data_IF_090949784085
#
_entry.id   IF_090949784085
#
_cell.length_a   1.000
_cell.length_b   1.000
_cell.length_c   1.000
_cell.angle_alpha   90.00
_cell.angle_beta   90.00
_cell.angle_gamma   90.00
#
_symmetry.space_group_name_H-M   'P 1'
#
loop_
_entity.id
_entity.type
_entity.pdbx_description
1 polymer ?
#
# COMPACT_ATOMS: atom_id res chain seq x y z
N UNK A 1 -13.75 21.37 20.75
CA UNK A 1 -13.55 21.23 19.83
C UNK A 1 -14.44 20.28 20.01
N UNK A 2 -14.97 18.79 20.27
CA UNK A 2 -16.30 18.51 19.96
C UNK A 2 -16.93 18.31 18.05
N UNK A 3 -16.08 18.05 17.41
CA UNK A 3 -16.50 17.59 16.13
C UNK A 3 -16.03 16.25 15.50
N UNK A 4 -17.01 15.83 14.86
CA UNK A 4 -16.60 14.41 14.34
C UNK A 4 -15.38 14.30 13.53
N UNK A 5 -14.15 14.00 13.49
CA UNK A 5 -13.42 13.57 12.26
C UNK A 5 -13.16 12.35 11.96
N UNK A 6 -12.72 12.02 10.52
CA UNK A 6 -12.44 10.97 9.66
C UNK A 6 -11.69 11.31 9.14
N UNK A 7 -10.70 10.35 8.85
CA UNK A 7 -9.42 10.32 7.96
C UNK A 7 -10.08 9.11 6.34
N UNK A 8 -9.59 9.44 5.26
CA UNK A 8 -10.43 8.90 4.28
C UNK A 8 -10.30 7.83 3.78
N UNK A 9 -9.54 6.82 5.04
CA UNK A 9 -8.80 5.63 4.27
C UNK A 9 -9.81 4.45 3.46
N UNK A 10 -10.46 5.09 2.58
CA UNK A 10 -11.57 4.22 1.75
C UNK A 10 -11.47 2.87 1.37
N UNK A 11 -9.82 2.87 1.25
CA UNK A 11 -9.81 1.35 0.77
C UNK A 11 -10.16 -0.16 2.06
N UNK A 12 -10.19 0.70 3.35
CA UNK A 12 -10.80 -0.24 3.99
C UNK A 12 -12.29 -0.72 4.22
N UNK A 13 -12.77 0.01 3.02
CA UNK A 13 -14.31 0.22 3.10
C UNK A 13 -14.30 -0.87 1.79
N UNK A 14 -13.18 -1.41 1.43
CA UNK A 14 -13.28 -1.81 -0.51
C UNK A 14 -14.16 -3.42 0.28
N UNK A 15 -15.05 -4.02 -0.17
CA UNK A 15 -15.64 -5.68 -0.06
C UNK A 15 -14.75 -6.40 -0.22
N UNK A 16 -13.44 -6.03 -0.99
CA UNK A 16 -12.63 -7.15 -1.36
C UNK A 16 -11.68 -7.08 -0.22
N UNK A 17 -11.26 -6.26 0.06
CA UNK A 17 -10.27 -5.75 1.73
C UNK A 17 -10.84 -6.20 3.13
N UNK A 18 -12.20 -6.52 3.18
CA UNK A 18 -13.18 -7.01 4.05
C UNK A 18 -12.93 -8.30 3.95
N UNK A 19 -13.72 -9.05 2.67
CA UNK A 19 -13.23 -10.36 2.83
C UNK A 19 -11.83 -10.96 3.18
N UNK A 20 -10.33 -10.65 2.68
CA UNK A 20 -9.05 -11.03 2.89
C UNK A 20 -9.35 -10.83 4.38
N UNK A 21 -9.75 -9.83 5.54
CA UNK A 21 -9.36 -9.89 6.85
C UNK A 21 -10.70 -10.96 7.24
N UNK A 22 -12.00 -11.57 6.70
CA UNK A 22 -12.14 -12.19 7.23
C UNK A 22 -11.35 -13.48 7.05
N UNK A 23 -10.50 -13.73 5.58
CA UNK A 23 -10.16 -15.06 5.51
C UNK A 23 -8.96 -15.16 6.44
N UNK A 24 -8.21 -13.77 6.98
CA UNK A 24 -7.19 -13.82 7.89
C UNK A 24 -7.70 -14.43 8.91
N UNK A 25 -8.78 -13.54 9.72
CA UNK A 25 -9.30 -13.84 11.15
C UNK A 25 -10.38 -14.92 11.55
N UNK A 26 -10.55 -15.82 10.51
CA UNK A 26 -10.98 -16.73 10.63
C UNK A 26 -10.13 -17.80 11.07
N UNK A 27 -8.87 -17.79 10.57
CA UNK A 27 -7.98 -18.74 10.25
C UNK A 27 -8.00 -19.24 9.02
N UNK A 28 -8.86 -19.37 7.88
CA UNK A 28 -8.69 -20.08 6.67
C UNK A 28 -7.27 -20.08 6.24
N UNK A 29 -6.75 -18.98 6.48
CA UNK A 29 -5.10 -19.22 5.79
C UNK A 29 -4.07 -19.97 6.81
N UNK A 30 -4.69 -20.19 7.95
CA UNK A 30 -3.72 -20.95 9.04
C UNK A 30 -3.02 -19.66 10.03
N UNK A 31 -1.95 -20.25 10.26
CA UNK A 31 -0.51 -19.19 10.98
C UNK A 31 0.17 -18.54 9.65
N UNK A 32 -1.02 -16.86 9.75
CA UNK A 32 -0.26 -15.69 9.20
C UNK A 32 2.04 -15.84 9.14
N UNK A 33 1.98 -15.89 8.01
CA UNK A 33 3.83 -15.91 7.65
C UNK A 33 4.55 -14.30 7.27
N UNK A 34 3.48 -14.08 6.15
CA UNK A 34 4.55 -12.87 5.70
C UNK A 34 3.28 -12.02 4.98
N UNK A 35 2.97 -10.69 5.06
CA UNK A 35 2.18 -9.96 4.52
C UNK A 35 3.39 -9.10 3.42
N UNK A 36 3.38 -8.73 1.97
CA UNK A 36 4.17 -7.89 0.91
C UNK A 36 3.04 -7.11 0.49
N UNK A 37 3.31 -5.95 0.15
CA UNK A 37 3.06 -5.08 -0.35
C UNK A 37 3.20 -3.43 -1.06
N UNK A 38 2.39 -3.40 -1.86
CA UNK A 38 3.47 -1.97 -2.15
C UNK A 38 2.00 -0.87 -3.09
N UNK A 39 2.19 0.31 -3.19
CA UNK A 39 1.37 1.25 -3.34
C UNK A 39 2.49 2.49 -4.48
N UNK A 40 1.89 2.37 -5.63
CA UNK A 40 2.42 2.89 -6.89
C UNK A 40 2.40 3.39 -7.94
N UNK A 41 1.96 4.86 -7.94
CA UNK A 41 2.16 6.06 -8.63
C UNK A 41 2.77 6.73 -9.64
N UNK A 42 2.90 7.08 -10.94
CA UNK A 42 3.67 7.54 -11.75
C UNK A 42 3.70 9.28 -11.62
N UNK A 43 2.67 9.89 -10.85
CA UNK A 43 1.94 11.03 -10.44
C UNK A 43 3.25 12.42 -10.69
N UNK A 44 4.47 12.23 -9.92
CA UNK A 44 5.13 12.78 -10.03
C UNK A 44 6.82 12.39 -10.59
N UNK A 45 6.20 11.53 -11.82
CA UNK A 45 7.69 11.19 -12.59
C UNK A 45 7.92 12.13 -13.29
N UNK A 46 7.07 13.14 -14.00
CA UNK A 46 7.81 14.15 -14.64
C UNK A 46 8.30 15.17 -14.12
N UNK A 47 9.73 15.19 -14.27
CA UNK A 47 10.55 16.38 -13.96
C UNK A 47 10.22 17.96 -13.80
N UNK A 48 9.22 18.44 -14.83
CA UNK A 48 8.99 19.50 -15.55
C UNK A 48 8.04 19.97 -14.59
N UNK A 49 7.20 19.63 -13.73
CA UNK A 49 6.29 19.74 -13.19
C UNK A 49 6.83 20.23 -12.11
N UNK A 50 6.19 21.78 -11.75
CA UNK A 50 6.41 22.65 -10.54
C UNK A 50 6.06 21.69 -9.23
N UNK A 51 7.26 22.69 -7.99
CA UNK A 51 6.94 22.40 -6.58
C UNK A 51 5.23 22.44 -5.98
N UNK A 52 5.20 21.71 -5.66
CA UNK A 52 3.53 21.51 -4.53
C UNK A 52 3.69 21.62 -3.34
N UNK A 53 2.97 21.34 -2.43
CA UNK A 53 2.77 21.34 -1.00
C UNK A 53 2.95 20.14 -0.76
N UNK A 54 3.08 19.18 -1.36
CA UNK A 54 3.50 17.46 -1.46
C UNK A 54 5.03 17.43 -1.11
N UNK A 55 5.46 18.58 -1.56
CA UNK A 55 6.85 18.42 -1.86
C UNK A 55 7.68 18.77 -0.46
N UNK A 56 6.94 19.68 0.23
CA UNK A 56 7.73 20.59 1.02
C UNK A 56 7.38 20.07 2.76
N UNK A 57 8.56 19.75 3.11
CA UNK A 57 7.82 18.88 4.94
C UNK A 57 7.27 19.66 5.48
N UNK A 58 7.26 20.95 5.89
CA UNK A 58 6.38 21.78 6.70
C UNK A 58 4.97 22.01 6.56
N UNK A 59 4.69 21.52 5.42
CA UNK A 59 2.97 21.37 4.94
C UNK A 59 2.80 20.05 4.65
N UNK A 60 3.14 18.91 3.90
CA UNK A 60 2.90 17.59 3.87
C UNK A 60 3.32 16.56 5.07
N UNK A 61 4.45 17.05 6.26
CA UNK A 61 4.96 16.08 7.21
C UNK A 61 5.72 14.79 6.32
N UNK A 62 5.56 14.28 5.17
CA UNK A 62 6.26 13.40 4.37
C UNK A 62 5.78 13.26 2.84
N UNK A 63 6.25 12.59 2.38
CA UNK A 63 6.25 12.41 0.11
C UNK A 63 5.58 11.09 0.27
N UNK A 64 5.89 10.12 -0.69
CA UNK A 64 5.26 9.29 -0.64
C UNK A 64 4.34 7.96 0.31
N UNK A 65 5.05 8.23 2.05
CA UNK A 65 4.60 7.30 2.90
C UNK A 65 3.59 8.06 2.74
N UNK A 66 3.20 9.77 3.00
CA UNK A 66 2.27 9.74 3.50
C UNK A 66 0.94 9.90 2.42
N UNK A 67 1.24 10.32 0.89
CA UNK A 67 0.54 10.25 -0.02
C UNK A 67 -0.17 9.11 -0.03
N UNK A 68 0.71 8.08 -0.21
CA UNK A 68 0.47 6.49 -0.47
C UNK A 68 0.36 5.24 0.53
N UNK A 69 2.04 5.31 0.96
CA UNK A 69 2.21 4.27 2.09
C UNK A 69 0.97 4.48 3.23
N UNK A 70 0.23 5.59 3.88
CA UNK A 70 -0.29 5.51 4.73
C UNK A 70 -1.50 4.34 4.38
N UNK A 71 -2.57 4.71 3.21
CA UNK A 71 -2.94 4.01 2.81
C UNK A 71 -2.72 2.06 2.76
N UNK A 72 -1.75 1.87 2.67
CA UNK A 72 -1.44 0.55 2.90
C UNK A 72 -1.29 0.10 4.07
N UNK A 73 -0.43 0.87 4.88
CA UNK A 73 -0.25 0.90 6.05
C UNK A 73 -1.73 0.91 6.67
N UNK A 74 -2.36 1.31 7.04
CA UNK A 74 -3.75 1.08 7.10
C UNK A 74 -4.70 -0.04 6.77
N UNK A 75 -4.66 0.07 5.44
CA UNK A 75 -4.82 -2.18 4.93
C UNK A 75 -4.28 -2.76 5.56
N UNK A 76 -3.09 -2.44 5.88
CA UNK A 76 -2.02 -4.22 6.31
C UNK A 76 -2.48 -3.72 7.79
N UNK A 77 -2.26 -2.67 8.63
CA UNK A 77 -2.90 -3.43 9.75
C UNK A 77 -4.34 -3.47 10.50
N UNK A 78 -5.39 -2.53 9.22
CA UNK A 78 -6.69 -4.05 9.48
C UNK A 78 -6.93 -4.61 9.32
N UNK A 79 -5.88 -5.55 8.48
CA UNK A 79 -5.77 -7.01 7.99
C UNK A 79 -5.26 -7.72 9.38
N UNK A 80 -3.84 -7.73 9.68
CA UNK A 80 -2.80 -8.12 9.90
C UNK A 80 -2.30 -7.77 11.38
N UNK A 81 -3.95 -6.29 11.91
CA UNK A 81 -2.92 -5.92 13.25
C UNK A 81 -1.82 -5.16 13.59
N UNK A 82 -0.99 -4.83 14.36
CA UNK A 82 -0.37 -3.85 15.07
C UNK A 82 0.88 -3.79 14.50
N UNK A 83 1.57 -2.97 14.08
CA UNK A 83 2.95 -3.06 13.77
C UNK A 83 3.69 -2.58 14.62
N UNK A 84 4.32 -3.90 15.25
CA UNK A 84 5.55 -3.94 16.51
C UNK A 84 6.95 -3.65 16.37
N UNK A 85 7.82 -3.27 14.72
CA UNK A 85 8.79 -2.83 14.54
C UNK A 85 8.40 -2.47 13.12
N UNK A 86 9.60 -1.93 12.71
CA UNK A 86 10.00 -0.91 11.23
C UNK A 86 11.28 -1.07 11.24
N UNK A 87 11.95 -1.19 9.78
CA UNK A 87 12.77 -0.33 9.50
C UNK A 87 13.10 -0.06 8.03
N UNK A 88 13.07 1.29 7.94
CA UNK A 88 12.61 2.00 6.44
C UNK A 88 14.36 2.24 5.47
N UNK A 89 13.71 2.51 4.51
CA UNK A 89 14.98 3.29 3.52
C UNK A 89 13.95 4.12 2.67
N UNK A 90 13.96 5.67 2.61
CA UNK A 90 13.37 6.47 1.68
C UNK A 90 14.97 7.10 1.07
N UNK A 91 14.16 7.93 -0.15
CA UNK A 91 15.14 8.50 -1.30
C UNK A 91 14.28 9.78 -2.07
N UNK A 92 14.58 10.37 -2.54
CA UNK A 92 13.86 11.64 -2.96
C UNK A 92 15.03 11.41 -4.73
N UNK A 93 14.21 11.27 -6.05
CA UNK A 93 14.78 10.67 -6.87
C UNK A 93 14.62 12.07 -7.43
N UNK A 94 13.96 13.05 -7.32
CA UNK A 94 13.93 14.27 -8.11
C UNK A 94 14.03 15.46 -6.70
N UNK A 95 15.59 15.98 -6.66
CA UNK A 95 15.79 16.97 -5.40
C UNK A 95 15.01 18.03 -5.53
N UNK A 96 15.09 18.68 -7.12
CA UNK A 96 14.75 19.86 -6.98
C UNK A 96 13.59 20.19 -8.58
N UNK A 97 12.64 21.51 -8.42
CA UNK A 97 12.08 21.33 -9.25
C UNK A 97 11.45 22.70 -9.70
N UNK A 98 10.99 22.67 -10.74
CA UNK A 98 10.76 24.67 -11.33
C UNK A 98 9.77 25.13 -10.33
N UNK A 99 9.57 26.45 -9.74
CA UNK A 99 9.19 26.89 -8.60
C UNK A 99 7.88 27.24 -9.13
N UNK A 100 7.22 27.39 -10.05
CA UNK A 100 6.25 27.18 -10.66
C UNK A 100 6.29 26.38 -12.24
N UNK A 101 5.19 26.77 -13.07
CA UNK A 101 4.76 25.94 -14.44
C UNK A 101 5.73 27.21 -15.46
N UNK A 102 6.87 26.92 -16.05
CA UNK A 102 7.43 27.09 -17.07
C UNK A 102 8.91 28.52 -16.60
N UNK A 103 9.33 28.06 -15.12
CA UNK A 103 10.38 28.59 -14.42
C UNK A 103 11.33 27.77 -14.38
N UNK A 104 12.20 29.21 -14.84
CA UNK A 104 13.66 28.29 -14.81
C UNK A 104 14.59 27.83 -13.49
N UNK A 105 13.76 28.52 -12.40
CA UNK A 105 14.46 28.65 -11.12
C UNK A 105 13.58 27.13 -10.69
N UNK A 106 14.60 26.45 -9.89
CA UNK A 106 14.73 25.44 -9.65
C UNK A 106 14.71 25.77 -7.99
N UNK A 107 13.75 24.77 -7.31
CA UNK A 107 14.17 24.31 -5.48
C UNK A 107 13.85 23.21 -4.82
N UNK A 108 14.33 23.27 -4.02
CA UNK A 108 14.68 21.90 -3.36
C UNK A 108 12.81 21.59 -3.14
N UNK A 109 13.43 20.12 -3.13
CA UNK A 109 12.00 19.36 -2.84
C UNK A 109 12.66 18.18 -1.24
N UNK A 110 11.68 18.50 -0.23
CA UNK A 110 12.22 18.18 0.92
C UNK A 110 11.74 16.84 1.38
N UNK A 111 10.77 16.16 0.42
CA UNK A 111 9.91 15.46 1.12
C UNK A 111 10.14 13.58 -0.16
N UNK A 112 10.52 12.33 0.47
CA UNK A 112 10.77 11.57 -0.30
C UNK A 112 9.70 11.13 -1.38
N UNK A 113 9.90 10.44 -2.78
CA UNK A 113 9.41 10.34 -3.95
C UNK A 113 9.27 8.67 -3.82
N UNK A 114 10.20 8.03 -2.91
CA UNK A 114 10.15 6.17 -2.68
C UNK A 114 10.70 6.21 -1.47
N UNK A 115 9.83 5.35 -0.91
CA UNK A 115 9.85 4.14 0.67
C UNK A 115 9.80 2.81 0.64
N UNK A 116 11.04 2.29 1.28
CA UNK A 116 10.60 0.61 1.00
C UNK A 116 10.98 0.71 2.99
N UNK A 117 10.37 -0.45 3.50
CA UNK A 117 10.29 -0.68 4.58
C UNK A 117 10.33 -2.54 4.90
N UNK A 118 10.35 -2.92 5.96
CA UNK A 118 10.68 -4.33 6.75
C UNK A 118 9.61 -4.04 7.81
N UNK A 119 8.56 -4.55 8.41
CA UNK A 119 7.67 -4.98 9.61
C UNK A 119 7.82 -5.61 10.42
N UNK A 120 7.56 -5.86 11.46
CA UNK A 120 7.00 -6.64 12.17
C UNK A 120 5.57 -6.62 12.77
N UNK A 121 4.87 -7.91 12.68
CA UNK A 121 3.72 -7.71 12.96
C UNK A 121 3.92 -8.33 14.62
N UNK A 122 2.54 -7.86 15.37
CA UNK A 122 1.97 -8.17 16.32
C UNK A 122 1.82 -9.63 16.86
N UNK A 123 1.41 -10.17 15.73
CA UNK A 123 0.88 -11.66 15.09
C UNK A 123 2.54 -12.58 15.05
N UNK A 124 3.55 -12.31 15.16
CA UNK A 124 4.66 -12.82 14.46
C UNK A 124 5.34 -13.12 13.19
N UNK A 125 3.72 -12.06 12.45
CA UNK A 125 4.17 -11.99 10.95
C UNK A 125 5.30 -10.98 10.42
N UNK A 126 5.72 -11.31 9.61
CA UNK A 126 6.92 -10.18 9.00
C UNK A 126 6.21 -9.34 7.63
N UNK A 127 6.80 -8.32 7.54
CA UNK A 127 6.07 -7.34 6.37
C UNK A 127 7.18 -6.80 5.51
N UNK A 128 6.99 -6.82 3.98
CA UNK A 128 7.51 -6.03 3.21
C UNK A 128 6.45 -4.95 2.41
N UNK A 129 6.54 -3.10 2.69
CA UNK A 129 6.06 -2.67 2.40
C UNK A 129 6.73 -1.45 1.15
N UNK A 130 6.12 -1.46 0.28
CA UNK A 130 6.86 0.02 -0.30
C UNK A 130 5.83 0.76 -1.33
N UNK A 131 6.20 2.25 -1.33
CA UNK A 131 5.32 2.82 -1.95
C UNK A 131 6.03 3.73 -2.76
N UNK A 132 5.74 4.48 -3.76
CA UNK A 132 6.35 5.02 -4.88
C UNK A 132 5.02 5.78 -5.30
N UNK A 133 5.53 7.26 -5.20
CA UNK A 133 5.01 8.33 -6.48
C UNK A 133 5.43 8.86 -7.87
N UNK A 134 6.97 7.62 -8.25
CA UNK A 134 7.37 8.21 -9.66
C UNK A 134 8.13 6.68 -10.03
N UNK A 135 6.64 5.63 -9.76
CA UNK A 135 7.23 4.54 -10.48
C UNK A 135 6.08 4.43 -12.00
N UNK A 136 7.35 4.65 -13.09
CA UNK A 136 7.03 4.45 -14.36
C UNK A 136 6.05 3.79 -14.80
N UNK A 137 4.97 3.95 -15.48
CA UNK A 137 3.70 3.09 -15.87
C UNK A 137 2.40 2.82 -14.99
N UNK A 138 3.07 2.60 -13.77
CA UNK A 138 1.72 2.97 -12.61
C UNK A 138 0.63 3.89 -12.53
N UNK A 139 -0.38 3.80 -12.45
CA UNK A 139 -1.54 4.94 -12.19
C UNK A 139 -1.65 4.94 -10.80
N UNK A 140 -2.48 3.48 -10.39
CA UNK A 140 -2.99 3.27 -9.30
C UNK A 140 -2.80 2.24 -8.72
N UNK A 141 -1.52 1.57 -8.83
CA UNK A 141 -1.06 0.35 -8.24
C UNK A 141 -1.01 0.18 -6.55
N UNK A 142 -1.96 -0.27 -6.26
CA UNK A 142 -2.28 -0.91 -4.59
C UNK A 142 -2.01 -2.33 -4.61
N UNK A 143 -1.32 -2.90 -4.60
CA UNK A 143 -1.54 -4.73 -4.74
C UNK A 143 -0.96 -5.09 -2.94
N UNK A 144 -1.44 -6.23 -2.64
CA UNK A 144 -0.51 -6.75 -1.74
C UNK A 144 -0.47 -8.18 -2.11
N UNK A 145 0.06 -9.32 -1.18
CA UNK A 145 0.03 -10.75 -0.84
C UNK A 145 0.12 -11.36 0.57
N UNK A 146 -0.86 -11.63 0.76
CA UNK A 146 -0.44 -12.30 2.65
C UNK A 146 -0.64 -13.58 2.37
N UNK A 147 0.46 -14.54 3.12
CA UNK A 147 0.92 -15.65 3.18
C UNK A 147 0.88 -16.37 4.34
N UNK A 148 -0.39 -17.53 4.46
CA UNK A 148 -0.64 -18.55 5.81
C UNK A 148 0.49 -19.86 5.33
N UNK A 149 0.12 -20.58 6.59
CA UNK A 149 0.51 -21.86 6.08
C UNK A 149 -0.76 -22.82 5.67
N UNK A 150 -1.74 -22.24 5.41
CA UNK A 150 -2.52 -23.44 4.92
C UNK A 150 -3.39 -22.82 3.68
N UNK A 151 -3.16 -21.62 3.38
CA UNK A 151 -2.94 -20.50 2.38
C UNK A 151 -2.98 -19.59 1.83
N UNK A 152 -3.23 -18.66 0.95
CA UNK A 152 -2.76 -16.91 0.72
C UNK A 152 -3.37 -16.56 -0.35
N UNK A 153 -3.53 -15.25 0.07
CA UNK A 153 -4.50 -13.90 -0.76
C UNK A 153 -3.93 -12.99 -1.35
N UNK A 154 -4.22 -13.14 -2.58
CA UNK A 154 -3.73 -11.83 -2.99
C UNK A 154 -4.37 -10.43 -3.70
N UNK A 155 -4.62 -9.20 -3.65
CA UNK A 155 -5.36 -8.32 -4.05
C UNK A 155 -4.38 -7.13 -4.92
N UNK A 156 -5.41 -6.82 -6.02
CA UNK A 156 -4.88 -5.72 -6.82
C UNK A 156 -6.07 -4.41 -7.03
N UNK A 157 -5.38 -3.36 -6.54
CA UNK A 157 -6.60 -2.57 -6.83
C UNK A 157 -6.77 -2.00 -8.36
N UNK A 158 -6.22 -1.95 -8.84
CA UNK A 158 -6.76 -1.96 -10.49
C UNK A 158 -7.45 -3.14 -10.86
N UNK A 159 -7.79 -4.14 -10.31
CA UNK A 159 -9.03 -5.17 -9.98
C UNK A 159 -9.84 -5.23 -8.91
N UNK A 160 -9.90 -4.22 -8.63
CA UNK A 160 -10.86 -3.89 -7.19
C UNK A 160 -11.72 -4.71 -7.17
N UNK A 161 -12.72 -5.33 -8.06
CA UNK A 161 -13.81 -6.38 -7.32
C UNK A 161 -13.19 -7.98 -7.12
N UNK A 162 -12.38 -8.22 -7.02
CA UNK A 162 -11.56 -9.53 -7.46
C UNK A 162 -10.46 -9.78 -6.68
N UNK A 163 -10.43 -11.46 -5.66
CA UNK A 163 -9.31 -11.62 -5.11
C UNK A 163 -8.85 -12.58 -5.65
N UNK A 164 -7.48 -12.75 -5.87
CA UNK A 164 -6.91 -14.58 -5.83
C UNK A 164 -6.74 -15.09 -5.11
N UNK A 165 -7.10 -16.16 -4.38
CA UNK A 165 -7.04 -17.21 -2.85
C UNK A 165 -6.40 -18.55 -3.53
N UNK A 166 -5.65 -18.88 -2.60
CA UNK A 166 -5.07 -20.35 -2.69
C UNK A 166 -5.62 -21.19 -1.27
N UNK A 167 -5.46 -22.41 -1.64
CA UNK A 167 -5.67 -22.87 -0.25
C UNK A 167 -4.71 -24.52 -0.36
N UNK A 168 -4.33 -24.46 0.47
CA UNK A 168 -3.35 -26.05 0.50
C UNK A 168 -4.45 -27.32 0.59
N UNK A 169 -5.46 -27.10 0.98
CA UNK A 169 -6.49 -28.32 1.32
C UNK A 169 -7.08 -28.54 -0.37
N UNK A 170 -6.97 -27.51 -1.37
CA UNK A 170 -7.50 -27.93 -2.95
C UNK A 170 -7.09 -28.94 -2.83
N UNK A 171 -7.66 -29.87 -4.15
CA UNK A 171 -7.03 -30.75 -4.83
C UNK A 171 -5.67 -30.84 -5.55
N UNK A 172 -5.18 -31.88 -5.58
CA UNK A 172 -3.44 -31.24 -5.75
C UNK A 172 -3.26 -31.08 -6.90
N UNK A 173 -4.11 -32.01 -8.31
CA UNK A 173 -5.03 -31.43 -9.45
C UNK A 173 -4.53 -29.67 -10.03
N UNK A 174 -5.42 -29.17 -9.18
CA UNK A 174 -6.30 -27.94 -9.48
C UNK A 174 -6.03 -26.66 -8.17
N UNK A 175 -4.65 -27.04 -7.68
CA UNK A 175 -4.22 -26.48 -6.69
C UNK A 175 -3.02 -24.97 -7.37
N UNK A 176 -3.75 -24.03 -7.10
CA UNK A 176 -3.36 -22.56 -7.25
C UNK A 176 -4.25 -21.60 -7.63
N UNK A 177 -3.86 -20.63 -7.37
CA UNK A 177 -4.23 -19.14 -7.24
C UNK A 177 -5.61 -19.40 -8.15
N UNK A 178 -6.54 -19.28 -7.54
CA UNK A 178 -7.86 -18.88 -8.42
C UNK A 178 -8.52 -17.77 -8.24
N UNK A 179 -9.20 -17.06 -8.56
CA UNK A 179 -10.12 -15.71 -8.70
C UNK A 179 -11.24 -15.87 -8.10
N UNK A 180 -11.92 -15.03 -7.24
CA UNK A 180 -13.39 -14.81 -6.32
C UNK A 180 -13.37 -13.33 -6.74
N UNK A 181 -14.73 -13.54 -7.28
CA UNK A 181 -15.11 -12.66 -7.86
C UNK A 181 -16.02 -11.69 -6.73
N UNK A 182 -16.40 -10.91 -6.21
CA UNK A 182 -16.47 -10.28 -4.46
C UNK A 182 -17.66 -8.97 -5.44
N UNK A 183 -18.93 -8.97 -5.00
CA UNK A 183 -20.02 -8.08 -5.51
C UNK A 183 -20.06 -7.42 -3.99
N UNK A 184 -20.68 -6.25 -4.11
CA UNK A 184 -21.47 -5.28 -2.73
C UNK A 184 -22.25 -6.16 -2.85
N UNK A 185 -22.61 -6.19 -1.26
CA UNK A 185 -24.08 -6.41 -0.71
C UNK A 185 -24.90 -6.00 -0.93
#
# INVERSE_FOLDING_TARGET
KGVVNYVGFNNTQNPANAYVRELVQSGALGKIMRFTGTYDQDQLLDESLPITWRHINKLAGCGALGDLGSHLLSISQFIMGDITKVNAVATTVFPKRPKCAGSDELVDVENEDIMTFTAEYANGAIGQIACSRVATGRKNYLCYEIQGTKGSVRYDLERMGEVQVYFQSDNERDRGFRTVLLNPK
#
